data_IF_641364145361
#
_entry.id   IF_641364145361
#
_cell.length_a   1.000
_cell.length_b   1.000
_cell.length_c   1.000
_cell.angle_alpha   90.00
_cell.angle_beta   90.00
_cell.angle_gamma   90.00
#
_symmetry.space_group_name_H-M   'P 1'
#
loop_
_entity.id
_entity.type
_entity.pdbx_description
1 polymer ?
#
# COMPACT_ATOMS: atom_id res chain seq x y z
N UNK A 1 -0.18 19.59 5.84
CA UNK A 1 0.24 19.57 7.37
C UNK A 1 0.15 18.00 7.00
N UNK A 2 1.12 17.63 8.06
CA UNK A 2 1.57 16.31 8.43
C UNK A 2 0.73 15.81 9.33
N UNK A 3 -0.12 14.81 9.46
CA UNK A 3 -0.95 14.57 10.63
C UNK A 3 -0.44 13.03 11.26
N UNK A 4 0.87 12.62 11.00
CA UNK A 4 0.91 11.08 11.39
C UNK A 4 1.69 11.04 12.97
N UNK A 5 1.95 12.15 13.50
CA UNK A 5 2.26 12.63 14.75
C UNK A 5 0.81 12.21 16.05
N UNK A 6 0.03 12.71 15.10
CA UNK A 6 -1.66 12.60 16.25
C UNK A 6 -1.97 11.20 15.78
N UNK A 7 -1.91 10.66 14.85
CA UNK A 7 -2.21 8.83 14.65
C UNK A 7 -1.31 8.23 15.48
N UNK A 8 -0.36 8.39 15.56
CA UNK A 8 0.84 7.74 16.32
C UNK A 8 -0.02 8.07 18.26
N UNK A 9 -0.05 9.05 18.62
CA UNK A 9 -0.17 9.13 20.09
C UNK A 9 -1.87 8.89 20.40
N UNK A 10 -2.47 8.43 19.47
CA UNK A 10 -4.36 7.70 19.31
C UNK A 10 -3.80 6.49 19.59
N UNK A 11 -3.00 6.09 18.45
CA UNK A 11 -2.75 4.61 18.66
C UNK A 11 -2.20 4.13 20.00
N UNK A 12 -1.32 4.49 20.43
CA UNK A 12 -0.45 4.63 21.58
C UNK A 12 -1.17 4.68 23.06
N UNK A 13 -2.18 5.49 23.23
CA UNK A 13 -3.01 6.47 24.00
C UNK A 13 -3.97 4.59 23.86
N UNK A 14 -4.44 4.34 23.06
CA UNK A 14 -5.83 3.21 23.34
C UNK A 14 -4.75 2.32 23.27
N UNK A 15 -3.69 1.80 22.90
CA UNK A 15 -3.42 0.10 23.26
C UNK A 15 -1.98 0.05 23.68
N UNK A 16 -1.06 1.11 24.39
CA UNK A 16 -0.53 1.10 25.60
C UNK A 16 -0.89 -0.19 26.81
N UNK A 17 -2.48 -0.15 27.22
CA UNK A 17 -2.88 -0.52 28.06
C UNK A 17 -3.47 -2.08 27.71
N UNK A 18 -3.93 -2.68 26.62
CA UNK A 18 -5.21 -3.45 26.51
C UNK A 18 -4.94 -4.38 25.66
N UNK A 19 -3.09 -5.42 25.17
CA UNK A 19 -2.85 -5.75 24.33
C UNK A 19 -3.51 -7.26 24.37
N UNK A 20 -3.88 -8.12 23.91
CA UNK A 20 -3.51 -9.61 23.38
C UNK A 20 -2.65 -8.94 21.89
N UNK A 21 -1.66 -9.70 22.01
CA UNK A 21 -0.71 -10.29 21.50
C UNK A 21 -1.49 -11.73 20.73
N UNK A 22 -2.16 -12.06 19.47
CA UNK A 22 -2.84 -12.85 19.12
C UNK A 22 -1.96 -13.72 18.13
N UNK A 23 -1.43 -13.18 16.82
CA UNK A 23 -0.84 -13.91 15.86
C UNK A 23 0.61 -12.87 15.52
N UNK A 24 2.09 -13.50 14.74
CA UNK A 24 2.97 -13.00 14.29
C UNK A 24 3.30 -13.43 12.94
N UNK A 25 2.50 -12.18 12.10
CA UNK A 25 3.22 -12.44 10.79
C UNK A 25 5.13 -12.63 10.66
N UNK A 26 5.54 -13.03 9.64
CA UNK A 26 7.15 -12.99 9.69
C UNK A 26 7.31 -12.70 8.20
N UNK A 27 8.08 -11.87 7.49
CA UNK A 27 8.71 -11.97 6.27
C UNK A 27 9.86 -11.09 5.99
N UNK A 28 10.58 -12.25 5.54
CA UNK A 28 12.10 -11.39 4.88
C UNK A 28 12.06 -11.08 3.36
N UNK A 29 13.05 -9.85 3.74
CA UNK A 29 13.03 -9.02 2.52
C UNK A 29 13.42 -9.52 1.02
N UNK A 30 13.84 -9.71 0.24
CA UNK A 30 14.39 -9.88 -1.40
C UNK A 30 16.26 -10.43 -1.02
N UNK A 31 16.48 -9.70 -0.24
CA UNK A 31 18.01 -9.94 0.08
C UNK A 31 18.44 -10.91 1.10
N UNK A 32 17.60 -11.15 1.82
CA UNK A 32 17.39 -11.75 3.51
C UNK A 32 18.41 -10.82 4.10
N UNK A 33 18.68 -9.38 4.08
CA UNK A 33 18.96 -8.98 4.91
C UNK A 33 18.40 -8.13 6.24
N UNK A 34 17.04 -8.13 6.03
CA UNK A 34 15.99 -7.60 6.89
C UNK A 34 14.85 -8.47 6.80
N UNK A 35 14.36 -8.10 8.32
CA UNK A 35 12.91 -8.74 8.22
C UNK A 35 12.15 -7.89 8.87
N UNK A 36 10.79 -8.51 8.69
CA UNK A 36 9.35 -7.51 8.92
C UNK A 36 8.38 -8.52 9.90
N UNK A 37 8.00 -8.41 11.40
CA UNK A 37 7.54 -8.69 11.88
C UNK A 37 6.06 -8.38 12.28
N UNK A 38 5.06 -8.86 11.84
CA UNK A 38 4.00 -8.10 11.85
C UNK A 38 2.54 -8.30 13.00
N UNK A 39 2.63 -7.90 13.92
CA UNK A 39 1.50 -8.63 15.00
C UNK A 39 0.53 -7.99 15.29
N UNK A 40 -0.44 -8.90 15.43
CA UNK A 40 -2.39 -8.40 15.27
C UNK A 40 -2.10 -8.11 16.88
N UNK A 41 -2.59 -6.74 17.35
CA UNK A 41 -2.89 -6.35 18.69
C UNK A 41 -4.32 -5.98 18.79
N UNK A 42 -5.06 -6.45 19.70
CA UNK A 42 -6.91 -6.40 19.77
C UNK A 42 -6.72 -5.90 21.19
N UNK A 43 -7.76 -5.16 21.28
CA UNK A 43 -8.16 -4.03 22.64
C UNK A 43 -9.92 -4.67 22.39
N UNK A 44 -10.21 -5.72 22.39
CA UNK A 44 -11.73 -6.05 22.47
C UNK A 44 -12.53 -5.62 21.25
N UNK A 45 -12.28 -4.23 20.44
CA UNK A 45 -13.14 -3.52 19.94
C UNK A 45 -11.92 -3.68 18.42
N UNK A 46 -11.59 -3.33 18.59
CA UNK A 46 -10.53 -2.44 17.22
C UNK A 46 -9.07 -3.84 17.27
N UNK A 47 -8.50 -4.65 16.13
CA UNK A 47 -7.60 -5.15 15.92
C UNK A 47 -6.41 -3.72 14.92
N UNK A 48 -5.49 -3.78 15.47
CA UNK A 48 -4.13 -3.26 14.80
C UNK A 48 -2.83 -4.03 14.51
N UNK A 49 -2.01 -3.43 13.50
CA UNK A 49 -0.30 -4.12 13.60
C UNK A 49 0.26 -3.27 14.38
N UNK A 50 1.09 -4.13 15.19
CA UNK A 50 2.37 -3.78 15.48
C UNK A 50 3.59 -4.03 14.40
N UNK A 51 4.40 -3.28 13.63
CA UNK A 51 5.49 -3.65 12.66
C UNK A 51 6.51 -3.60 13.11
N UNK A 52 7.73 -4.63 13.35
CA UNK A 52 8.78 -4.75 13.77
C UNK A 52 9.75 -5.10 12.63
N UNK A 53 10.81 -4.04 12.45
CA UNK A 53 11.83 -4.24 11.37
C UNK A 53 12.77 -4.84 12.21
N UNK A 54 13.38 -5.57 11.89
CA UNK A 54 15.07 -6.20 12.34
C UNK A 54 16.14 -6.00 11.13
N UNK A 55 17.48 -6.40 11.62
CA UNK A 55 18.51 -6.56 10.87
C UNK A 55 18.61 -7.81 11.12
N UNK A 56 18.27 -9.04 10.03
CA UNK A 56 18.37 -10.28 10.35
C UNK A 56 19.88 -10.79 10.70
N UNK A 57 21.09 -10.48 9.97
CA UNK A 57 21.96 -11.13 10.83
C UNK A 57 22.72 -10.76 11.91
N UNK A 58 21.53 -9.98 12.48
CA UNK A 58 22.33 -9.02 13.92
C UNK A 58 21.35 -9.77 15.07
N UNK A 59 19.69 -9.52 15.07
CA UNK A 59 18.65 -9.38 15.53
C UNK A 59 18.66 -8.16 15.43
N UNK A 60 18.86 -6.92 15.64
CA UNK A 60 18.67 -5.87 15.49
C UNK A 60 17.62 -5.54 15.53
N UNK A 61 16.74 -4.77 16.39
CA UNK A 61 15.39 -4.01 16.01
C UNK A 61 15.51 -3.12 15.55
N UNK A 62 15.28 -2.54 14.27
CA UNK A 62 15.73 -1.10 13.70
C UNK A 62 14.35 -0.05 13.76
N UNK A 63 13.39 -0.78 13.56
CA UNK A 63 11.75 -0.04 13.85
C UNK A 63 10.92 -0.83 14.14
N UNK A 64 10.07 -0.05 15.45
CA UNK A 64 9.02 -0.40 16.10
C UNK A 64 7.87 0.24 16.23
N UNK A 65 6.76 0.62 15.55
CA UNK A 65 5.43 1.39 15.14
C UNK A 65 4.31 0.32 14.97
N UNK A 66 3.18 1.20 15.12
CA UNK A 66 1.53 1.08 14.91
C UNK A 66 1.04 1.04 13.73
N UNK A 67 0.47 0.65 13.20
CA UNK A 67 0.10 0.28 12.11
C UNK A 67 -1.94 0.81 12.36
N UNK A 68 -2.51 1.40 11.86
CA UNK A 68 -3.96 1.71 12.42
C UNK A 68 -5.19 0.73 11.42
N UNK A 69 -5.01 -0.28 11.09
CA UNK A 69 -5.20 -1.52 10.95
C UNK A 69 -4.71 -2.76 11.00
N UNK A 70 -5.29 -3.99 10.88
CA UNK A 70 -5.50 -5.29 11.48
C UNK A 70 -4.18 -6.17 10.18
N UNK A 71 -4.06 -4.99 9.68
CA UNK A 71 -3.24 -5.88 8.45
C UNK A 71 -2.07 -4.81 7.76
N UNK A 72 -0.51 -5.02 7.42
CA UNK A 72 0.16 -4.00 6.99
C UNK A 72 -0.41 -4.10 5.36
N UNK A 73 -0.27 -3.26 4.95
CA UNK A 73 -0.27 -3.18 3.57
C UNK A 73 1.82 -2.65 3.06
N UNK A 74 2.31 -3.78 2.37
CA UNK A 74 3.68 -3.10 2.43
C UNK A 74 4.45 -4.15 1.21
N UNK A 75 5.60 -3.32 0.70
CA UNK A 75 6.29 -3.87 -0.06
C UNK A 75 7.73 -3.17 -0.27
N UNK A 76 8.92 -4.65 0.03
CA UNK A 76 10.65 -4.35 -0.20
C UNK A 76 10.89 -3.94 -1.76
N UNK A 77 11.28 -2.68 -2.04
CA UNK A 77 11.92 -2.01 -3.04
C UNK A 77 13.40 -1.88 -2.82
N UNK A 78 13.94 -1.79 -4.00
CA UNK A 78 15.59 -1.50 -4.06
C UNK A 78 15.38 -0.84 -5.13
N UNK A 79 16.65 0.69 -4.74
CA UNK A 79 16.87 1.70 -5.73
C UNK A 79 18.26 2.09 -5.14
N UNK A 80 18.99 2.05 -6.48
CA UNK A 80 20.61 2.58 -6.23
C UNK A 80 21.47 1.76 -4.56
N UNK A 81 21.41 0.45 -4.63
CA UNK A 81 21.74 -0.41 -3.45
C UNK A 81 21.29 -0.34 -2.15
N UNK A 82 19.96 0.69 -2.15
CA UNK A 82 19.68 1.11 -0.83
C UNK A 82 18.00 0.13 -1.05
N UNK A 83 18.13 -0.40 0.12
CA UNK A 83 16.65 -1.63 0.73
C UNK A 83 15.79 -0.40 0.96
N UNK A 84 14.37 -0.50 0.63
CA UNK A 84 13.23 0.13 1.03
C UNK A 84 12.31 -0.67 1.41
N UNK A 85 11.37 -0.18 2.72
CA UNK A 85 10.21 -0.64 2.97
C UNK A 85 9.17 0.40 2.73
N UNK A 86 8.27 0.40 1.40
CA UNK A 86 7.40 1.06 1.10
C UNK A 86 5.72 0.27 2.08
N UNK A 87 5.04 1.32 2.90
CA UNK A 87 4.07 1.03 3.29
C UNK A 87 2.93 2.35 3.66
N UNK A 88 2.32 1.82 4.68
CA UNK A 88 1.17 3.20 5.80
C UNK A 88 0.89 2.88 7.15
N UNK A 89 1.46 3.65 7.97
CA UNK A 89 1.12 3.39 9.28
C UNK A 89 -0.66 4.13 9.43
N UNK A 90 -0.67 4.92 8.54
CA UNK A 90 -2.07 5.36 8.26
C UNK A 90 -2.84 4.75 6.96
N UNK A 91 -3.53 3.55 7.41
CA UNK A 91 -3.69 3.14 6.10
C UNK A 91 -4.56 4.12 4.49
N UNK A 92 -5.50 4.64 5.56
CA UNK A 92 -6.51 5.61 4.40
C UNK A 92 -6.04 6.90 4.30
N UNK A 93 -4.85 6.53 3.33
CA UNK A 93 -4.61 7.88 2.73
C UNK A 93 -2.88 8.34 2.87
N UNK A 94 -2.48 7.62 4.28
CA UNK A 94 -1.20 7.48 4.87
C UNK A 94 0.15 7.07 3.53
N UNK A 95 1.49 7.48 3.97
CA UNK A 95 2.39 7.41 3.28
C UNK A 95 3.86 6.72 4.04
N UNK A 96 4.13 5.93 4.21
CA UNK A 96 5.64 5.60 4.98
C UNK A 96 6.57 4.97 4.15
N UNK A 97 7.65 5.59 4.28
CA UNK A 97 8.83 5.09 3.43
C UNK A 97 9.87 4.71 4.59
N UNK A 98 10.66 3.68 4.59
CA UNK A 98 11.79 3.00 5.12
C UNK A 98 12.53 3.03 4.59
N UNK A 99 13.70 3.51 4.70
CA UNK A 99 15.29 3.17 4.36
C UNK A 99 16.19 2.03 5.04
N UNK A 100 16.05 1.35 4.73
CA UNK A 100 16.56 -0.17 5.99
C UNK A 100 18.02 -0.11 5.69
N UNK A 101 18.62 0.31 4.72
CA UNK A 101 20.39 0.51 4.69
C UNK A 101 20.54 1.60 5.47
N UNK A 102 20.27 3.03 5.30
CA UNK A 102 20.29 4.04 6.31
C UNK A 102 19.77 4.00 7.73
N UNK A 103 18.76 3.46 7.66
CA UNK A 103 18.02 3.00 9.17
C UNK A 103 17.04 4.60 9.22
N UNK A 104 16.27 4.79 8.41
CA UNK A 104 15.69 6.32 8.37
C UNK A 104 14.22 5.75 8.41
N UNK A 105 13.08 6.42 8.85
CA UNK A 105 11.80 6.57 8.59
C UNK A 105 11.19 8.00 7.96
N UNK A 106 10.61 7.99 7.21
CA UNK A 106 9.73 8.97 7.02
C UNK A 106 8.32 8.58 6.90
N UNK A 107 7.12 9.27 7.55
CA UNK A 107 6.01 9.14 7.67
C UNK A 107 4.97 10.11 7.22
N UNK A 108 4.02 9.75 6.63
CA UNK A 108 2.80 10.79 6.33
C UNK A 108 1.44 10.36 6.11
N UNK A 109 0.83 11.20 6.55
CA UNK A 109 -0.84 11.18 6.93
C UNK A 109 -1.79 12.44 6.66
N UNK A 110 -2.31 12.16 5.62
CA UNK A 110 -3.45 13.69 5.51
C UNK A 110 -4.27 13.84 6.76
N UNK A 111 -5.08 14.96 6.60
CA UNK A 111 -6.27 15.41 7.65
C UNK A 111 -7.43 14.25 7.57
N UNK A 112 -7.52 14.24 6.09
CA UNK A 112 -8.89 13.75 5.43
C UNK A 112 -8.45 11.98 4.93
N UNK A 113 -9.72 11.34 5.11
CA UNK A 113 -8.94 9.70 4.22
C UNK A 113 -8.81 10.14 2.95
N UNK A 114 -7.92 8.98 2.48
CA UNK A 114 -7.08 9.44 1.34
C UNK A 114 -7.23 8.18 0.55
N UNK A 115 -6.16 7.84 -0.26
CA UNK A 115 -5.66 7.04 -1.36
C UNK A 115 -5.01 5.91 -0.52
N UNK A 116 -5.61 4.59 -0.60
CA UNK A 116 -4.95 3.82 -0.04
C UNK A 116 -4.21 2.83 -0.60
N UNK A 117 -2.89 2.39 -0.25
CA UNK A 117 -2.00 1.61 -1.22
C UNK A 117 -2.04 0.42 -1.35
N UNK A 118 -2.35 -0.15 -2.01
CA UNK A 118 -2.73 -1.84 -2.63
C UNK A 118 -1.59 -2.44 -2.95
N UNK A 119 -0.70 -2.19 -3.66
CA UNK A 119 0.11 -2.67 -4.82
C UNK A 119 1.22 -2.03 -4.84
N UNK A 120 2.34 -2.03 -5.25
CA UNK A 120 3.88 -1.12 -5.23
C UNK A 120 4.45 -1.73 -6.75
N UNK A 121 4.89 -1.39 -7.28
CA UNK A 121 5.19 -1.27 -8.71
C UNK A 121 6.87 -0.01 -8.40
N UNK A 122 7.75 -0.65 -8.43
CA UNK A 122 8.92 -0.03 -9.05
C UNK A 122 9.60 0.24 -10.01
N UNK A 123 9.50 1.19 -10.75
CA UNK A 123 10.11 1.40 -11.97
C UNK A 123 11.43 0.91 -12.40
N UNK A 124 12.05 0.86 -13.54
CA UNK A 124 13.37 -0.55 -13.66
C UNK A 124 14.24 0.43 -13.11
N UNK A 125 14.55 1.47 -13.61
CA UNK A 125 15.37 2.79 -13.53
C UNK A 125 14.84 3.50 -11.41
N UNK A 126 14.11 3.01 -10.91
CA UNK A 126 14.07 3.36 -9.63
C UNK A 126 13.22 4.91 -8.98
N UNK A 127 12.78 5.56 -10.29
CA UNK A 127 13.07 6.84 -10.14
C UNK A 127 11.02 6.91 -10.46
N UNK A 128 10.15 5.78 -10.58
CA UNK A 128 8.49 6.47 -11.04
C UNK A 128 8.38 5.10 -9.77
N UNK A 129 7.63 5.09 -8.99
CA UNK A 129 6.30 4.21 -8.02
C UNK A 129 5.03 4.68 -8.47
N UNK A 130 4.65 3.14 -9.37
CA UNK A 130 3.27 2.98 -9.12
C UNK A 130 2.58 1.91 -8.51
N UNK A 131 1.52 2.73 -8.06
CA UNK A 131 0.60 2.08 -6.96
C UNK A 131 -0.65 1.96 -7.36
N UNK A 132 -1.56 0.40 -7.41
CA UNK A 132 -2.73 0.70 -6.97
C UNK A 132 -3.45 0.49 -5.82
N UNK A 133 -4.77 1.25 -5.58
CA UNK A 133 -5.10 1.11 -4.47
C UNK A 133 -6.23 1.54 -4.58
N UNK A 134 -7.38 2.21 -3.66
CA UNK A 134 -8.85 2.62 -3.84
C UNK A 134 -8.82 3.74 -2.65
N UNK A 135 -9.94 3.91 -2.79
CA UNK A 135 -10.81 4.80 -1.61
C UNK A 135 -11.76 4.19 -1.07
N UNK A 136 -11.48 3.47 0.42
CA UNK A 136 -13.04 2.94 1.01
C UNK A 136 -13.10 1.68 0.28
N UNK A 137 -12.21 0.81 -0.25
CA UNK A 137 -12.83 -0.28 -1.59
C UNK A 137 -13.57 0.08 -2.72
N UNK A 138 -13.27 1.78 -2.95
CA UNK A 138 -14.08 2.33 -3.96
C UNK A 138 -13.92 3.45 -4.38
N UNK A 139 -13.70 4.14 -5.20
CA UNK A 139 -13.26 3.76 -6.75
C UNK A 139 -11.53 3.47 -6.27
N UNK A 140 -11.58 2.37 -7.32
CA UNK A 140 -10.14 1.66 -7.41
C UNK A 140 -9.47 2.92 -8.50
N UNK A 141 -8.04 2.60 -8.42
CA UNK A 141 -7.66 3.60 -9.12
C UNK A 141 -5.73 2.99 -9.19
N UNK A 142 -4.63 3.29 -10.15
CA UNK A 142 -3.27 3.00 -10.17
C UNK A 142 -2.94 4.92 -9.92
N UNK A 143 -2.25 5.07 -9.00
CA UNK A 143 -1.25 6.44 -9.10
C UNK A 143 0.12 6.03 -9.29
N UNK A 144 0.71 7.25 -10.12
CA UNK A 144 1.81 7.38 -10.04
C UNK A 144 3.00 8.52 -9.50
N UNK A 145 3.80 8.13 -8.75
CA UNK A 145 4.65 8.94 -7.96
C UNK A 145 5.67 9.14 -8.08
N UNK A 146 6.32 10.22 -8.38
CA UNK A 146 7.83 10.54 -7.91
C UNK A 146 8.44 9.95 -6.60
N UNK A 147 9.53 9.00 -7.14
CA UNK A 147 10.21 8.05 -6.59
C UNK A 147 11.98 8.58 -6.41
N UNK A 148 11.87 9.72 -7.49
CA UNK A 148 13.28 10.11 -6.93
C UNK A 148 14.11 10.39 -5.95
N UNK A 149 13.27 11.62 -4.73
CA UNK A 149 13.64 11.42 -3.20
C UNK A 149 12.46 10.97 -2.37
N UNK A 150 12.63 9.72 -2.64
CA UNK A 150 11.63 8.52 -1.37
C UNK A 150 11.22 9.41 0.05
N UNK A 151 12.08 9.42 0.11
CA UNK A 151 12.36 9.85 1.94
C UNK A 151 11.31 11.60 2.46
N UNK A 152 11.14 12.32 1.16
CA UNK A 152 10.34 13.27 1.23
C UNK A 152 8.90 13.01 1.17
N UNK A 153 8.32 13.07 1.79
CA UNK A 153 6.31 13.04 1.74
C UNK A 153 5.72 14.02 2.11
N UNK A 154 4.80 14.26 1.90
CA UNK A 154 4.37 13.38 0.86
C UNK A 154 4.59 13.34 -0.58
N UNK A 155 4.81 11.81 -1.26
CA UNK A 155 5.45 11.78 -2.56
C UNK A 155 4.71 12.56 -3.46
N UNK A 156 4.86 12.93 -4.72
CA UNK A 156 4.81 13.95 -5.63
C UNK A 156 3.83 13.01 -6.72
N UNK A 157 2.16 13.40 -6.40
CA UNK A 157 1.62 12.14 -7.66
C UNK A 157 1.84 13.19 -8.60
N UNK A 158 2.27 12.21 -9.60
CA UNK A 158 2.31 12.25 -11.01
C UNK A 158 1.06 11.96 -12.04
N UNK A 159 0.20 11.63 -12.28
CA UNK A 159 -0.52 10.92 -12.71
C UNK A 159 -1.51 10.08 -11.91
N UNK A 160 -2.83 9.91 -12.21
CA UNK A 160 -3.75 9.06 -11.55
C UNK A 160 -4.47 8.31 -12.99
N UNK A 161 -4.30 7.05 -12.94
CA UNK A 161 -4.91 6.10 -14.05
C UNK A 161 -6.02 5.30 -14.02
N UNK A 162 -6.74 5.70 -14.29
CA UNK A 162 -8.70 5.16 -14.01
C UNK A 162 -8.06 3.32 -14.56
N UNK A 163 -8.54 2.72 -13.93
CA UNK A 163 -8.56 0.68 -14.20
C UNK A 163 -9.94 0.70 -14.88
N UNK A 164 -9.72 -0.15 -15.67
CA UNK A 164 -10.47 -0.96 -16.56
C UNK A 164 -11.63 -1.60 -15.86
N UNK A 165 -11.09 -2.13 -14.46
CA UNK A 165 -11.92 -3.14 -14.18
C UNK A 165 -11.43 -3.08 -12.54
N UNK A 166 -11.81 -3.51 -11.16
CA UNK A 166 -11.17 -3.35 -10.10
C UNK A 166 -10.43 -4.26 -9.01
N UNK A 167 -10.08 -5.39 -10.97
CA UNK A 167 -9.50 -6.65 -10.71
C UNK A 167 -8.21 -6.34 -11.59
N UNK A 168 -7.99 -5.18 -12.36
CA UNK A 168 -6.96 -5.16 -13.01
C UNK A 168 -5.83 -5.15 -12.35
N UNK A 169 -4.49 -5.48 -12.41
CA UNK A 169 -2.79 -5.96 -12.05
C UNK A 169 -2.33 -5.31 -12.87
N UNK A 170 -1.01 -4.42 -12.45
CA UNK A 170 -0.08 -4.56 -12.93
C UNK A 170 0.66 -5.92 -12.89
N UNK A 171 1.17 -6.54 -14.03
CA UNK A 171 2.01 -7.87 -14.30
C UNK A 171 3.72 -7.19 -14.22
N UNK A 172 3.94 -6.30 -14.80
CA UNK A 172 5.63 -6.10 -15.01
C UNK A 172 5.27 -4.10 -15.29
N UNK A 173 7.13 -3.78 -15.24
CA UNK A 173 7.36 -2.89 -16.19
C UNK A 173 7.76 -3.47 -17.85
N UNK A 174 7.50 -2.95 -18.69
CA UNK A 174 8.37 -3.42 -20.02
C UNK A 174 9.53 -2.19 -20.00
N UNK A 175 9.26 -0.66 -20.14
CA UNK A 175 10.06 0.21 -19.36
C UNK A 175 10.09 1.03 -18.65
N UNK A 176 11.24 2.38 -18.41
CA UNK A 176 10.67 3.10 -17.56
C UNK A 176 9.69 3.95 -17.56
N UNK A 177 8.78 4.29 -18.34
CA UNK A 177 7.39 4.69 -18.76
C UNK A 177 6.23 4.10 -19.18
N UNK A 178 6.79 2.70 -19.13
CA UNK A 178 5.33 1.87 -19.74
C UNK A 178 5.04 0.41 -18.97
N UNK A 179 4.06 0.58 -18.61
CA UNK A 179 3.46 -0.63 -17.65
C UNK A 179 2.60 -1.62 -18.76
N UNK A 180 2.77 -2.79 -18.42
CA UNK A 180 2.11 -4.44 -19.17
C UNK A 180 0.97 -4.50 -17.69
N UNK A 181 -0.17 -4.37 -17.87
CA UNK A 181 -1.64 -4.57 -17.19
C UNK A 181 -2.01 -6.03 -17.57
N UNK A 182 -2.76 -6.17 -16.96
CA UNK A 182 -3.83 -7.70 -17.22
C UNK A 182 -5.30 -6.99 -16.26
N UNK A 183 -6.45 -7.48 -17.05
CA UNK A 183 -7.60 -7.56 -16.29
C UNK A 183 -8.42 -8.33 -17.21
N UNK A 184 -10.25 -8.14 -16.67
CA UNK A 184 -11.60 -8.11 -17.62
C UNK A 184 -12.03 -7.23 -18.23
N UNK A 185 -11.87 -7.07 -19.34
CA UNK A 185 -13.36 -5.87 -19.70
C UNK A 185 -15.08 -6.62 -19.49
N UNK A 186 -15.51 -6.17 -18.93
CA UNK A 186 -17.03 -6.60 -18.82
C UNK A 186 -18.42 -5.77 -19.08
N UNK A 187 -18.92 -6.71 -20.09
CA UNK A 187 -20.60 -6.33 -20.24
C UNK A 187 -21.47 -6.72 -19.10
N UNK A 188 -22.17 -5.81 -19.17
CA UNK A 188 -23.00 -5.48 -17.83
C UNK A 188 -24.43 -5.33 -18.51
N UNK A 189 -25.52 -6.59 -17.33
CA UNK A 189 -26.75 -6.26 -18.12
C UNK A 189 -27.52 -5.39 -16.85
N UNK A 190 -28.69 -4.73 -17.06
CA UNK A 190 -29.34 -3.85 -16.43
C UNK A 190 -30.47 -4.38 -15.67
N UNK A 191 -30.70 -5.10 -14.91
CA UNK A 191 -32.76 -5.73 -14.28
C UNK A 191 -32.59 -4.84 -13.52
N UNK A 192 -34.19 -4.31 -14.08
CA UNK A 192 -34.94 -3.52 -13.40
C UNK A 192 -36.31 -4.32 -12.35
N UNK A 193 -36.47 -4.61 -11.71
CA UNK A 193 -37.53 -5.40 -10.73
C UNK A 193 -38.85 -4.50 -10.55
N UNK A 194 -39.79 -5.18 -10.69
CA UNK A 194 -41.34 -4.55 -10.50
C UNK A 194 -41.48 -3.14 -9.46
N UNK A 195 -40.55 -3.07 -8.42
CA UNK A 195 -40.20 -2.12 -7.68
C UNK A 195 -39.21 -0.87 -7.93
N UNK A 196 -38.97 -1.40 -9.18
CA UNK A 196 -37.93 -0.13 -10.11
C UNK A 196 -36.26 -0.18 -9.05
N UNK A 197 -36.02 -1.22 -8.57
CA UNK A 197 -34.40 -1.67 -8.08
C UNK A 197 -33.38 -2.32 -9.02
N UNK A 198 -32.51 -1.94 -9.25
CA UNK A 198 -31.67 -2.03 -10.38
C UNK A 198 -30.87 -3.20 -9.85
N UNK A 199 -30.30 -4.48 -10.23
CA UNK A 199 -29.53 -5.46 -10.36
C UNK A 199 -28.74 -4.96 -11.55
N UNK A 200 -27.33 -5.42 -11.54
CA UNK A 200 -26.14 -5.29 -12.39
C UNK A 200 -25.52 -6.48 -12.35
N UNK A 201 -25.25 -7.37 -12.93
CA UNK A 201 -24.76 -8.75 -13.67
C UNK A 201 -23.82 -8.36 -14.77
N UNK A 202 -22.88 -8.50 -14.38
CA UNK A 202 -21.95 -9.28 -15.78
C UNK A 202 -22.17 -10.37 -16.35
N UNK A 203 -22.45 -9.94 -17.66
CA UNK A 203 -22.79 -11.00 -18.82
C UNK A 203 -22.07 -11.41 -19.46
N UNK A 204 -20.75 -10.87 -19.20
CA UNK A 204 -19.54 -11.50 -19.91
C UNK A 204 -18.94 -11.08 -19.16
N UNK A 205 -17.17 -11.64 -19.38
CA UNK A 205 -15.97 -11.09 -19.24
C UNK A 205 -15.18 -11.55 -20.07
N UNK A 206 -14.00 -10.64 -20.81
CA UNK A 206 -13.24 -10.81 -21.92
C UNK A 206 -12.19 -10.47 -20.61
N UNK A 207 -10.93 -11.50 -20.52
CA UNK A 207 -9.64 -11.31 -20.55
C UNK A 207 -8.92 -10.36 -21.32
N UNK A 208 -8.19 -9.09 -20.96
CA UNK A 208 -7.55 -7.93 -21.49
C UNK A 208 -6.25 -8.15 -20.99
N UNK A 209 -5.45 -7.70 -21.93
CA UNK A 209 -3.74 -7.26 -21.46
C UNK A 209 -4.00 -6.33 -22.35
N UNK A 210 -2.99 -5.30 -21.67
CA UNK A 210 -2.82 -3.47 -22.06
C UNK A 210 -1.70 -3.30 -22.04
N UNK A 211 -1.23 -2.34 -22.40
CA UNK A 211 -0.06 -1.45 -22.59
C UNK A 211 -0.79 -0.10 -22.46
N UNK A 212 0.01 0.41 -21.03
CA UNK A 212 -0.43 1.87 -20.70
C UNK A 212 0.89 2.71 -20.16
N UNK A 213 0.94 3.56 -20.93
CA UNK A 213 2.04 4.62 -20.63
C UNK A 213 1.32 5.86 -19.46
N UNK A 214 2.79 6.14 -18.96
CA UNK A 214 2.66 6.66 -17.72
C UNK A 214 3.04 8.44 -18.07
N UNK A 215 3.64 8.90 -19.15
CA UNK A 215 3.87 10.09 -19.78
C UNK A 215 2.05 10.49 -20.43
#
# INVERSE_FOLDING_TARGET
MNYIEEIRAGLKETFDQRIKEIDAETFISPSGNFRLEANELYDQKYAITRAQIYQQSTNEKIFDFLVNEDRILYSWLKKNNTEYMVCAEDLFGGQTVIDLTNKKMASYSPKTEGYIWTNFHLSPNGKILATMGCIWAGPFSMKIFDFTNPMTLPLPEIKEIALIGNDEEIIRWIDNDTLQMKGFQREYEYEYDDKGRMSVKSVKETPTERIVSIR
#
